data_IF_700410613445
#
_entry.id   IF_700410613445
#
_cell.length_a   1.000
_cell.length_b   1.000
_cell.length_c   1.000
_cell.angle_alpha   90.00
_cell.angle_beta   90.00
_cell.angle_gamma   90.00
#
_symmetry.space_group_name_H-M   'P 1'
#
loop_
_entity.id
_entity.type
_entity.pdbx_description
1 polymer ?
#
# COMPACT_ATOMS: atom_id res chain seq x y z
N UNK A 1 -12.01 7.83 5.38
CA UNK A 1 -10.86 7.32 4.14
C UNK A 1 -10.20 6.35 5.88
N UNK A 2 -8.90 5.30 5.21
CA UNK A 2 -9.23 4.96 3.81
C UNK A 2 -9.53 4.12 2.65
N UNK A 3 -9.15 3.96 1.86
CA UNK A 3 -10.03 2.92 0.74
C UNK A 3 -10.14 1.74 1.17
N UNK A 4 -11.52 0.92 1.18
CA UNK A 4 -11.97 -0.67 1.22
C UNK A 4 -10.59 -1.32 1.05
N UNK A 5 -10.39 -1.43 -0.37
CA UNK A 5 -9.22 -2.10 -0.40
C UNK A 5 -8.09 -2.44 0.22
N UNK A 6 -7.92 -1.51 1.08
CA UNK A 6 -6.29 -1.53 1.87
C UNK A 6 -6.43 -1.58 3.24
N UNK A 7 -8.29 -1.78 3.48
CA UNK A 7 -8.69 -2.02 4.87
C UNK A 7 -9.19 -3.21 5.13
N UNK A 8 -10.28 -3.49 4.72
CA UNK A 8 -11.03 -4.16 4.59
C UNK A 8 -12.70 -4.21 5.23
N UNK A 9 -13.69 -5.36 5.43
CA UNK A 9 -14.78 -5.21 5.83
C UNK A 9 -15.13 -6.08 6.63
N UNK A 10 -16.31 -4.86 7.56
CA UNK A 10 -16.88 -3.67 7.80
C UNK A 10 -15.50 -3.46 8.37
N UNK A 11 -14.98 -2.40 7.92
CA UNK A 11 -14.23 -1.15 7.99
C UNK A 11 -13.29 -0.74 9.62
N UNK A 12 -14.05 -0.49 10.46
CA UNK A 12 -13.67 -0.38 11.37
C UNK A 12 -13.20 -1.53 12.33
N UNK A 13 -13.49 -2.55 12.12
CA UNK A 13 -12.77 -3.89 12.51
C UNK A 13 -11.61 -4.10 11.68
N UNK A 14 -11.67 -4.26 10.79
CA UNK A 14 -10.63 -4.44 9.77
C UNK A 14 -9.46 -3.78 10.31
N UNK A 15 -9.34 -2.32 10.38
CA UNK A 15 -8.15 -1.17 10.81
C UNK A 15 -8.03 -1.75 12.54
N UNK A 16 -8.47 -1.97 12.94
CA UNK A 16 -8.47 -2.80 14.47
C UNK A 16 -7.48 -3.82 14.28
N UNK A 17 -8.05 -4.44 13.77
CA UNK A 17 -6.90 -6.17 13.32
C UNK A 17 -5.95 -5.87 12.45
N UNK A 18 -5.89 -5.01 11.54
CA UNK A 18 -4.46 -4.14 10.82
C UNK A 18 -3.20 -4.18 11.99
N UNK A 19 -4.42 -3.08 12.76
CA UNK A 19 -3.50 -2.29 13.60
C UNK A 19 -2.84 -3.25 14.79
N UNK A 20 -3.55 -4.52 15.11
CA UNK A 20 -3.48 -5.17 15.87
C UNK A 20 -2.24 -6.29 15.61
N UNK A 21 -2.03 -6.46 14.32
CA UNK A 21 -1.34 -7.51 13.18
C UNK A 21 0.39 -6.72 13.04
N UNK A 22 0.12 -5.85 12.49
CA UNK A 22 0.89 -4.70 11.86
C UNK A 22 2.05 -4.05 12.89
N UNK A 23 3.02 -4.50 12.97
CA UNK A 23 4.49 -3.43 14.39
C UNK A 23 4.50 -2.43 13.15
N UNK A 24 4.51 -1.85 13.04
CA UNK A 24 4.48 -0.69 12.00
C UNK A 24 3.59 0.27 11.30
N UNK A 25 3.08 2.18 11.75
CA UNK A 25 2.33 2.97 11.48
C UNK A 25 2.55 2.38 9.59
N UNK A 26 1.59 2.61 8.67
CA UNK A 26 1.40 2.13 7.81
C UNK A 26 1.94 3.38 6.78
N UNK A 27 1.93 5.05 7.64
CA UNK A 27 2.31 6.17 7.00
C UNK A 27 1.97 6.73 5.84
N UNK A 28 2.36 6.69 4.26
CA UNK A 28 1.63 6.66 2.94
C UNK A 28 1.05 5.51 2.32
N UNK A 29 1.61 4.35 3.08
CA UNK A 29 1.23 2.90 2.06
C UNK A 29 -0.46 2.91 2.40
N UNK A 30 -1.40 2.62 1.77
CA UNK A 30 -2.84 2.80 1.76
C UNK A 30 -3.41 4.23 1.75
N UNK A 31 -2.44 5.76 1.95
CA UNK A 31 -2.95 6.77 2.03
C UNK A 31 -3.28 7.32 0.70
N UNK A 32 -3.76 8.64 0.39
CA UNK A 32 -4.14 9.00 -0.59
C UNK A 32 -3.07 10.14 -1.11
N UNK A 33 -2.94 10.38 -2.99
CA UNK A 33 -1.94 11.90 -3.50
C UNK A 33 -2.61 12.32 -4.55
N UNK A 34 -2.52 13.58 -4.37
CA UNK A 34 -3.49 14.24 -5.40
C UNK A 34 -3.87 15.58 -5.64
N UNK A 35 -4.49 15.89 -5.89
CA UNK A 35 -5.53 17.46 -5.72
C UNK A 35 -6.22 17.75 -5.75
N UNK A 36 -6.52 19.22 -4.96
CA UNK A 36 -7.62 19.58 -4.69
C UNK A 36 -7.41 21.41 -5.40
N UNK A 37 -8.63 21.44 -6.63
CA UNK A 37 -8.62 22.72 -7.13
C UNK A 37 -9.23 23.88 -6.35
N UNK A 38 -8.76 25.15 -6.85
CA UNK A 38 -10.19 25.77 -6.01
C UNK A 38 -10.92 26.31 -6.97
N UNK A 39 -11.68 25.84 -7.79
CA UNK A 39 -12.78 24.96 -8.65
C UNK A 39 -13.75 24.38 -7.63
N UNK A 40 -12.95 23.37 -6.92
CA UNK A 40 -13.84 22.55 -6.19
C UNK A 40 -13.08 20.93 -6.79
N UNK A 41 -12.42 20.91 -8.00
CA UNK A 41 -12.16 19.49 -8.28
C UNK A 41 -11.23 18.95 -7.42
N UNK A 42 -11.70 17.23 -7.03
CA UNK A 42 -10.79 16.79 -6.45
C UNK A 42 -9.65 15.63 -7.03
N UNK A 43 -8.80 15.14 -7.07
CA UNK A 43 -8.55 13.80 -7.74
C UNK A 43 -7.64 13.29 -6.98
N UNK A 44 -7.52 12.44 -6.26
CA UNK A 44 -6.66 11.49 -5.52
C UNK A 44 -6.59 10.00 -5.84
N UNK A 45 -5.29 9.82 -6.02
CA UNK A 45 -4.92 8.20 -5.70
C UNK A 45 -4.47 7.48 -4.93
N UNK A 46 -4.65 6.32 -4.67
CA UNK A 46 -4.61 5.61 -3.27
C UNK A 46 -2.92 5.50 -3.64
N UNK A 47 -2.22 5.57 -2.58
CA UNK A 47 -0.63 5.26 -2.32
C UNK A 47 -0.36 3.95 -2.43
N UNK A 48 -0.34 2.75 -3.55
CA UNK A 48 0.38 2.01 -3.76
C UNK A 48 1.13 1.87 -4.84
N UNK A 49 2.00 0.83 -5.13
CA UNK A 49 3.05 0.80 -5.79
C UNK A 49 3.87 2.26 -6.04
N UNK A 50 3.91 2.56 -4.54
CA UNK A 50 4.88 4.27 -4.12
C UNK A 50 6.04 3.78 -3.19
N UNK A 51 7.17 4.24 -3.81
CA UNK A 51 8.25 4.72 -2.48
C UNK A 51 8.03 5.97 -1.99
N UNK A 52 8.42 5.81 -0.43
CA UNK A 52 8.75 7.17 0.10
C UNK A 52 10.21 7.18 0.18
N UNK A 53 11.08 8.12 -0.58
CA UNK A 53 12.28 8.30 -0.47
C UNK A 53 12.46 8.99 1.04
N UNK A 54 13.30 8.39 1.80
CA UNK A 54 13.60 9.58 2.93
C UNK A 54 15.02 8.87 3.88
N UNK A 55 15.73 9.71 3.90
CA UNK A 55 16.71 9.43 4.84
C UNK A 55 18.07 8.54 4.16
N UNK A 56 18.47 8.72 2.67
CA UNK A 56 18.67 7.32 1.66
C UNK A 56 17.89 5.79 1.81
N UNK A 57 16.97 6.08 1.67
CA UNK A 57 16.04 5.23 2.28
C UNK A 57 14.88 5.08 1.44
N UNK A 58 14.79 4.06 -0.05
CA UNK A 58 13.36 3.84 -0.19
C UNK A 58 12.17 3.03 0.60
N UNK A 59 11.75 3.38 1.35
CA UNK A 59 10.47 3.13 1.77
C UNK A 59 9.31 2.43 0.87
N UNK A 60 8.72 0.95 0.72
CA UNK A 60 7.82 1.12 -0.03
C UNK A 60 7.01 -0.51 0.95
N UNK A 61 5.78 -0.44 0.96
CA UNK A 61 5.00 -1.71 1.01
C UNK A 61 3.95 -2.18 0.07
N UNK A 62 3.70 -3.35 0.42
CA UNK A 62 2.12 -4.18 -0.27
C UNK A 62 1.70 -5.12 0.64
N UNK A 63 0.65 -5.54 0.52
CA UNK A 63 -0.56 -6.52 1.15
C UNK A 63 -1.53 -6.99 0.14
N UNK A 64 -1.84 -7.91 0.66
CA UNK A 64 -3.11 -8.64 0.03
C UNK A 64 -4.06 -8.68 0.67
N UNK A 65 -5.62 -9.13 -0.17
CA UNK A 65 -6.60 -8.70 0.52
C UNK A 65 -6.94 -10.22 1.03
N UNK A 66 -7.61 -10.20 2.60
CA UNK A 66 -7.65 -12.16 3.04
C UNK A 66 -8.97 -12.20 3.26
N UNK A 67 -9.71 -13.54 3.02
CA UNK A 67 -10.66 -13.88 3.21
C UNK A 67 -10.95 -15.43 3.61
N UNK A 68 -12.10 -15.39 3.86
CA UNK A 68 -12.29 -17.37 4.28
C UNK A 68 -11.32 -18.26 3.90
N UNK A 69 -11.68 -18.35 2.47
CA UNK A 69 -10.76 -19.09 1.58
C UNK A 69 -9.54 -19.12 0.90
N UNK A 70 -8.28 -17.45 1.58
CA UNK A 70 -7.59 -17.20 1.37
C UNK A 70 -6.43 -18.70 1.56
N UNK A 71 -5.46 -18.94 0.38
CA UNK A 71 -4.38 -19.44 1.17
C UNK A 71 -3.14 -18.71 2.05
N UNK A 72 -2.23 -18.95 2.82
CA UNK A 72 -1.44 -18.16 3.17
C UNK A 72 -0.16 -18.31 2.15
N UNK A 73 0.13 -19.37 1.44
CA UNK A 73 1.40 -19.15 0.69
C UNK A 73 1.02 -18.51 -0.51
N UNK A 74 -0.16 -18.23 -1.19
CA UNK A 74 -0.67 -17.84 -2.30
C UNK A 74 -0.76 -16.53 -1.87
N UNK A 75 -1.28 -16.19 -0.88
CA UNK A 75 -1.38 -14.51 -0.42
C UNK A 75 -0.15 -13.40 -0.50
N UNK A 76 1.16 -14.47 0.26
CA UNK A 76 2.13 -14.35 0.32
C UNK A 76 3.12 -14.26 -0.76
N UNK A 77 2.85 -15.15 -2.12
CA UNK A 77 3.29 -15.00 -3.35
C UNK A 77 2.85 -13.47 -3.94
N UNK A 78 1.39 -13.31 -3.85
CA UNK A 78 0.79 -12.18 -4.07
C UNK A 78 1.63 -10.73 -3.83
N UNK A 79 1.89 -10.59 -2.63
CA UNK A 79 2.39 -9.76 -1.90
C UNK A 79 4.08 -9.50 -2.16
N UNK A 80 4.48 -10.56 -2.83
CA UNK A 80 6.35 -10.83 -3.27
C UNK A 80 6.25 -10.09 -4.86
N UNK A 81 4.86 -10.73 -5.77
CA UNK A 81 4.36 -10.10 -6.79
C UNK A 81 4.58 -8.43 -6.83
N UNK A 82 3.98 -7.99 -6.17
CA UNK A 82 3.62 -6.33 -5.82
C UNK A 82 4.65 -5.57 -5.30
N UNK A 83 5.27 -6.53 -4.62
CA UNK A 83 6.94 -5.63 -4.43
C UNK A 83 7.60 -6.12 -5.51
N UNK A 84 7.88 -7.13 -6.37
CA UNK A 84 8.85 -7.31 -7.30
C UNK A 84 8.86 -6.25 -8.18
N UNK A 85 8.09 -5.64 -8.63
CA UNK A 85 7.68 -4.57 -9.80
C UNK A 85 8.86 -3.22 -9.59
N UNK A 86 9.07 -3.14 -8.10
CA UNK A 86 9.47 -1.83 -7.26
C UNK A 86 10.91 -2.07 -7.56
N UNK A 87 10.96 -3.81 -6.39
CA UNK A 87 12.17 -3.62 -6.91
C UNK A 87 13.21 -4.17 -8.34
N UNK A 88 12.19 -4.41 -9.12
CA UNK A 88 12.92 -4.10 -10.89
C UNK A 88 13.12 -3.05 -10.80
N UNK A 89 11.92 -2.04 -11.15
CA UNK A 89 12.00 -0.27 -11.17
C UNK A 89 13.30 -0.02 -10.49
N UNK A 90 13.59 -0.28 -9.33
CA UNK A 90 15.04 0.43 -8.45
C UNK A 90 16.23 -0.13 -10.05
N UNK A 91 16.35 -1.30 -9.84
CA UNK A 91 17.55 -2.07 -10.32
C UNK A 91 17.83 -1.45 -11.97
N UNK A 92 16.27 -1.26 -12.76
CA UNK A 92 16.54 -0.30 -13.92
C UNK A 92 16.98 1.22 -13.66
N UNK A 93 16.59 1.95 -12.29
CA UNK A 93 16.97 3.39 -12.34
C UNK A 93 18.57 3.38 -11.82
N UNK A 94 18.82 2.09 -11.43
CA UNK A 94 20.61 1.87 -11.17
C UNK A 94 21.37 1.91 -12.34
N UNK A 95 20.54 1.87 -13.73
CA UNK A 95 21.87 1.67 -14.91
C UNK A 95 21.43 2.94 -15.63
N UNK A 96 20.70 4.19 -14.84
CA UNK A 96 20.41 5.11 -16.02
C UNK A 96 21.32 6.08 -14.85
#
# INVERSE_FOLDING_TARGET
FPAGTLSGAPKPMAMKLIYQYENVNRGFYGGAIGFIGFNGDVNMAIMIRTFLSRANKLIFQAGAGVVAKSNPESELQEVNNKVEALRKAVKMAEQI
#
